data_IF_051337703868
#
_entry.id   IF_051337703868
#
_cell.length_a   1.000
_cell.length_b   1.000
_cell.length_c   1.000
_cell.angle_alpha   90.00
_cell.angle_beta   90.00
_cell.angle_gamma   90.00
#
_symmetry.space_group_name_H-M   'P 1'
#
loop_
_entity.id
_entity.type
_entity.pdbx_description
1 polymer ?
#
# COMPACT_ATOMS: atom_id res chain seq x y z
N UNK A 1 14.54 -9.71 12.39
CA UNK A 1 15.57 -8.63 12.29
C UNK A 1 16.59 -9.17 10.91
N UNK A 2 17.21 -8.43 10.00
CA UNK A 2 18.13 -8.74 9.80
C UNK A 2 19.37 -8.14 10.25
N UNK A 3 20.22 -8.35 10.62
CA UNK A 3 21.72 -7.96 11.06
C UNK A 3 22.52 -8.24 10.39
N UNK A 4 23.75 -6.86 9.71
CA UNK A 4 24.98 -7.42 9.08
C UNK A 4 26.16 -7.07 10.11
N UNK A 5 26.98 -8.06 9.95
CA UNK A 5 28.25 -7.78 10.95
C UNK A 5 28.96 -7.15 10.68
N UNK A 6 29.48 -5.72 10.71
CA UNK A 6 30.26 -4.64 10.25
C UNK A 6 31.97 -5.52 10.40
N UNK A 7 32.73 -5.62 9.72
CA UNK A 7 34.23 -5.98 9.69
C UNK A 7 34.94 -4.80 9.21
N UNK A 8 36.36 -5.14 10.00
CA UNK A 8 37.36 -3.58 10.28
C UNK A 8 37.29 -2.89 9.26
N UNK A 9 37.36 -3.54 7.76
CA UNK A 9 37.94 -3.04 6.38
C UNK A 9 36.90 -2.79 5.50
N UNK A 10 35.33 -2.85 5.63
CA UNK A 10 34.47 -2.57 5.16
C UNK A 10 33.84 -1.61 4.82
N UNK A 11 33.89 -0.91 4.11
CA UNK A 11 33.19 0.40 4.04
C UNK A 11 32.07 0.24 4.49
N UNK A 12 31.08 2.13 5.27
CA UNK A 12 30.02 2.01 5.23
C UNK A 12 29.14 1.73 3.84
N UNK A 13 29.40 2.39 2.80
CA UNK A 13 28.23 1.86 1.35
C UNK A 13 28.37 1.17 1.20
N UNK A 14 29.33 -0.11 1.39
CA UNK A 14 29.33 -1.68 0.77
C UNK A 14 28.78 -2.20 1.78
N UNK A 15 28.29 -1.86 3.17
CA UNK A 15 27.30 -2.41 4.56
C UNK A 15 25.55 -2.32 3.66
N UNK A 16 25.70 -1.08 3.42
CA UNK A 16 24.48 -0.69 3.28
C UNK A 16 23.97 -1.60 1.87
N UNK A 17 24.83 -1.76 0.76
CA UNK A 17 24.22 -2.14 -0.30
C UNK A 17 24.07 -3.73 0.26
N UNK A 18 25.24 -4.21 0.85
CA UNK A 18 24.73 -5.37 1.63
C UNK A 18 23.31 -5.97 1.95
N UNK A 19 23.29 -4.49 2.91
CA UNK A 19 22.06 -4.57 3.50
C UNK A 19 21.03 -4.84 2.50
N UNK A 20 21.20 -4.25 1.66
CA UNK A 20 19.79 -3.76 0.77
C UNK A 20 19.91 -5.18 -0.26
N UNK A 21 21.05 -5.81 -0.63
CA UNK A 21 21.03 -7.15 -1.36
C UNK A 21 20.39 -7.91 -0.70
N UNK A 22 20.71 -8.22 0.42
CA UNK A 22 19.90 -9.09 1.33
C UNK A 22 18.31 -8.90 1.80
N UNK A 23 18.14 -7.57 2.18
CA UNK A 23 16.83 -7.23 2.34
C UNK A 23 15.86 -7.47 0.71
N UNK A 24 16.55 -7.26 -0.31
CA UNK A 24 15.95 -7.44 -1.56
C UNK A 24 15.37 -9.01 -1.86
N UNK A 25 16.46 -9.51 -1.40
CA UNK A 25 16.77 -11.21 -1.27
C UNK A 25 15.42 -11.35 -0.78
N UNK A 26 15.48 -10.96 0.18
CA UNK A 26 14.37 -11.45 1.36
C UNK A 26 12.95 -11.16 0.72
N UNK A 27 11.69 -11.84 0.84
CA UNK A 27 10.94 -11.48 0.68
C UNK A 27 10.13 -10.60 1.31
N UNK A 28 11.25 -10.18 2.50
CA UNK A 28 10.25 -9.09 3.59
C UNK A 28 9.86 -8.16 3.01
N UNK A 29 9.56 -7.35 2.29
CA UNK A 29 9.12 -6.52 1.77
C UNK A 29 7.94 -6.71 1.18
N UNK A 30 8.60 -7.51 0.19
CA UNK A 30 6.97 -8.03 -0.56
C UNK A 30 5.58 -8.41 0.40
N UNK A 31 6.38 -9.51 1.59
CA UNK A 31 5.18 -9.83 2.36
C UNK A 31 4.78 -8.52 3.14
N UNK A 32 5.22 -7.50 3.68
CA UNK A 32 5.39 -6.69 4.80
C UNK A 32 4.16 -5.56 3.29
N UNK A 33 4.53 -5.32 2.23
CA UNK A 33 3.53 -4.76 1.19
C UNK A 33 2.09 -5.19 1.66
N UNK A 34 2.06 -6.88 0.94
CA UNK A 34 1.22 -7.77 0.92
C UNK A 34 -0.13 -7.41 2.41
N UNK A 35 0.65 -7.57 3.56
CA UNK A 35 0.08 -7.46 4.70
C UNK A 35 -0.77 -6.29 4.88
N UNK A 36 -0.16 -5.17 4.35
CA UNK A 36 -0.60 -4.04 4.76
C UNK A 36 -1.78 -3.51 3.52
N UNK A 37 -1.69 -4.08 2.32
CA UNK A 37 -2.95 -4.47 1.23
C UNK A 37 -4.16 -5.18 1.89
N UNK A 38 -3.47 -6.29 2.51
CA UNK A 38 -4.46 -7.22 3.26
C UNK A 38 -5.47 -6.67 4.73
N UNK A 39 -4.71 -5.71 4.98
CA UNK A 39 -5.13 -5.81 6.46
C UNK A 39 -6.21 -4.32 6.24
N UNK A 40 -6.05 -3.31 4.88
CA UNK A 40 -6.99 -2.37 4.33
C UNK A 40 -8.10 -2.91 3.70
N UNK A 41 -8.31 -3.85 2.77
CA UNK A 41 -8.96 -5.12 2.83
C UNK A 41 -10.34 -5.50 3.67
N UNK A 42 -9.48 -6.05 4.61
CA UNK A 42 -10.12 -6.22 5.75
C UNK A 42 -10.83 -4.78 6.60
N UNK A 43 -10.28 -3.73 6.31
CA UNK A 43 -11.03 -2.83 7.24
C UNK A 43 -12.46 -2.09 5.95
N UNK A 44 -12.29 -2.87 4.94
CA UNK A 44 -13.05 -2.37 4.21
C UNK A 44 -13.57 -3.45 3.51
N UNK A 45 -14.40 -4.58 4.14
CA UNK A 45 -14.62 -5.73 3.50
C UNK A 45 -15.96 -5.95 2.49
N UNK A 46 -16.39 -4.42 2.54
CA UNK A 46 -17.45 -4.53 1.63
C UNK A 46 -17.18 -3.59 0.34
N UNK A 47 -16.44 -3.70 -0.20
CA UNK A 47 -16.08 -2.69 -1.51
C UNK A 47 -17.01 -2.76 -2.44
N UNK A 48 -17.54 -3.66 -2.76
CA UNK A 48 -19.18 -3.83 -3.51
C UNK A 48 -20.18 -2.99 -3.16
N UNK A 49 -20.15 -2.84 -1.68
CA UNK A 49 -21.39 -1.92 -1.10
C UNK A 49 -21.22 -0.87 -1.30
N UNK A 50 -20.13 -0.41 -0.91
CA UNK A 50 -18.86 1.53 -0.82
C UNK A 50 -19.35 1.36 -2.53
N UNK A 51 -18.85 0.67 -3.19
CA UNK A 51 -19.40 1.03 -4.63
C UNK A 51 -20.61 1.66 -5.01
N UNK A 52 -21.11 0.36 -4.68
CA UNK A 52 -22.54 1.03 -4.98
C UNK A 52 -23.66 2.22 -3.96
N UNK A 53 -22.55 2.36 -3.23
CA UNK A 53 -23.26 3.64 -2.39
C UNK A 53 -22.66 5.02 -3.56
N UNK A 54 -21.60 4.99 -3.50
CA UNK A 54 -20.87 5.77 -4.82
C UNK A 54 -21.08 6.54 -5.43
N UNK A 55 -21.74 5.23 -6.65
CA UNK A 55 -22.42 5.36 -7.40
C UNK A 55 -23.77 6.30 -7.50
N UNK A 56 -24.64 5.69 -6.45
CA UNK A 56 -25.78 6.69 -6.16
C UNK A 56 -25.63 7.71 -5.78
N UNK A 57 -24.86 7.84 -4.92
CA UNK A 57 -24.19 9.00 -4.75
C UNK A 57 -24.08 10.42 -5.77
N UNK A 58 -23.11 9.91 -6.83
CA UNK A 58 -23.15 10.65 -8.10
C UNK A 58 -24.34 10.62 -8.78
N UNK A 59 -25.01 9.94 -8.78
CA UNK A 59 -25.97 9.89 -10.13
C UNK A 59 -27.39 10.92 -9.37
N UNK A 60 -27.54 11.06 -7.67
CA UNK A 60 -28.12 11.92 -6.99
C UNK A 60 -27.63 13.40 -7.40
N UNK A 61 -26.50 13.55 -7.34
CA UNK A 61 -25.54 15.05 -7.29
C UNK A 61 -25.85 15.57 -8.85
N UNK A 62 -25.36 14.52 -9.97
CA UNK A 62 -25.84 14.80 -11.61
C UNK A 62 -27.37 15.27 -11.69
N UNK A 63 -27.99 14.36 -11.46
CA UNK A 63 -30.00 14.93 -10.87
C UNK A 63 -30.12 16.39 -10.72
N UNK A 64 -29.63 16.46 -9.64
CA UNK A 64 -29.69 17.46 -8.65
C UNK A 64 -28.97 18.89 -9.93
N UNK A 65 -27.76 18.34 -10.40
CA UNK A 65 -27.29 19.85 -11.03
C UNK A 65 -27.95 19.60 -12.45
N UNK A 66 -28.59 18.72 -12.79
CA UNK A 66 -29.37 19.36 -14.14
C UNK A 66 -30.72 19.99 -13.33
N UNK A 67 -31.03 19.70 -12.60
CA UNK A 67 -32.87 20.38 -11.79
C UNK A 67 -32.22 21.98 -11.17
N UNK A 68 -31.16 22.33 -11.13
CA UNK A 68 -30.49 23.44 -10.79
C UNK A 68 -30.60 24.41 -11.61
N UNK A 69 -30.52 23.96 -13.19
CA UNK A 69 -29.87 24.22 -14.47
C UNK A 69 -31.05 24.90 -15.26
N UNK A 70 -32.40 23.39 -15.14
CA UNK A 70 -33.40 24.34 -15.21
C UNK A 70 -34.32 25.16 -14.46
#
# INVERSE_FOLDING_TARGET
MIAVKKHKKVSNDRLVNLFNKVVSKSRIIQESKERKFRDKDREKPNKRKQRAKAVVSAEYRAERARKKHY
#
